data_IF_023895674656
#
_entry.id   IF_023895674656
#
_cell.length_a   1.000
_cell.length_b   1.000
_cell.length_c   1.000
_cell.angle_alpha   90.00
_cell.angle_beta   90.00
_cell.angle_gamma   90.00
#
_symmetry.space_group_name_H-M   'P 1'
#
loop_
_entity.id
_entity.type
_entity.pdbx_description
1 polymer ?
#
# COMPACT_ATOMS: atom_id res chain seq x y z
N UNK A 1 13.56 -10.59 -3.91
CA UNK A 1 13.40 -10.17 -2.38
C UNK A 1 14.10 -11.24 -1.52
N UNK A 2 14.66 -11.04 -0.28
CA UNK A 2 15.27 -12.25 0.92
C UNK A 2 14.24 -11.25 1.93
N UNK A 3 13.80 -11.91 2.50
CA UNK A 3 13.54 -11.85 3.88
C UNK A 3 13.98 -12.36 4.63
N UNK A 4 14.66 -10.96 5.73
CA UNK A 4 16.06 -11.80 6.71
C UNK A 4 15.26 -11.18 8.01
N UNK A 5 14.85 -12.28 8.90
CA UNK A 5 14.30 -12.12 10.20
C UNK A 5 15.51 -12.07 11.25
N UNK A 6 15.07 -10.68 12.38
CA UNK A 6 16.09 -10.16 13.26
C UNK A 6 16.11 -11.60 14.35
N UNK A 7 17.62 -11.04 14.87
CA UNK A 7 17.87 -12.28 15.40
C UNK A 7 16.56 -12.66 16.66
N UNK A 8 16.90 -13.91 17.37
CA UNK A 8 15.47 -14.42 18.57
C UNK A 8 14.43 -13.47 17.86
N UNK A 9 13.45 -13.33 16.98
CA UNK A 9 12.16 -12.88 16.32
C UNK A 9 11.89 -14.15 15.36
N UNK A 10 10.57 -14.46 15.79
CA UNK A 10 10.11 -15.36 15.25
C UNK A 10 8.27 -14.35 14.61
N UNK A 11 8.47 -14.48 13.01
CA UNK A 11 7.23 -14.62 12.69
C UNK A 11 5.75 -14.93 12.88
N UNK A 12 4.72 -14.54 12.92
CA UNK A 12 3.49 -14.44 13.52
C UNK A 12 2.48 -15.33 12.73
N UNK A 13 2.50 -16.69 12.38
CA UNK A 13 1.58 -16.95 11.41
C UNK A 13 0.15 -16.55 11.72
N UNK A 14 -0.43 -15.88 12.60
CA UNK A 14 -1.42 -15.83 12.84
C UNK A 14 -1.80 -13.97 12.53
N UNK A 15 -0.89 -13.72 12.06
CA UNK A 15 -1.10 -12.18 10.97
C UNK A 15 -1.31 -11.99 10.01
N UNK A 16 -2.24 -12.66 9.66
CA UNK A 16 -3.27 -12.59 7.93
C UNK A 16 -3.04 -11.53 7.60
N UNK A 17 -2.64 -10.67 7.85
CA UNK A 17 -3.02 -8.73 6.95
C UNK A 17 -1.72 -8.52 7.01
N UNK A 18 -1.59 -7.99 6.08
CA UNK A 18 -0.50 -7.31 5.29
C UNK A 18 -1.32 -5.87 5.49
N UNK A 19 -0.13 -4.70 5.77
CA UNK A 19 -0.53 -3.51 5.64
C UNK A 19 0.65 -2.82 5.01
N UNK A 20 0.74 -1.91 3.93
CA UNK A 20 1.86 -1.13 3.19
C UNK A 20 1.62 0.18 2.71
N UNK A 21 2.80 1.03 2.17
CA UNK A 21 2.52 2.09 1.78
C UNK A 21 3.16 1.74 0.28
N UNK A 22 2.13 2.25 -0.62
CA UNK A 22 2.58 2.94 -2.08
C UNK A 22 3.01 4.48 -2.07
N UNK A 23 4.02 4.41 -2.31
CA UNK A 23 5.45 5.40 -1.91
C UNK A 23 4.35 6.81 -3.29
N UNK A 24 3.92 8.07 -2.92
CA UNK A 24 3.14 8.67 -3.82
C UNK A 24 3.43 9.85 -3.17
N UNK A 25 2.34 11.12 -3.79
CA UNK A 25 2.76 12.41 -3.60
C UNK A 25 2.14 12.41 -2.22
N UNK A 26 2.94 13.17 -1.19
CA UNK A 26 3.02 13.91 -0.17
C UNK A 26 3.48 12.49 1.01
N UNK A 27 3.69 11.55 0.91
CA UNK A 27 4.30 10.65 1.57
C UNK A 27 3.25 9.96 2.53
N UNK A 28 1.91 10.23 1.99
CA UNK A 28 0.92 9.99 3.36
C UNK A 28 1.27 8.31 3.45
N UNK A 29 1.10 7.64 2.83
CA UNK A 29 1.06 5.79 2.76
C UNK A 29 2.23 5.68 3.71
N UNK A 30 3.35 5.96 3.98
CA UNK A 30 4.66 6.15 4.10
C UNK A 30 3.90 6.23 5.80
N UNK A 31 3.71 7.97 5.63
CA UNK A 31 3.52 8.15 7.41
C UNK A 31 2.14 7.63 8.07
N UNK A 32 1.20 7.19 7.28
CA UNK A 32 0.16 6.30 7.91
C UNK A 32 0.36 4.91 8.23
N UNK A 33 1.81 4.05 8.05
CA UNK A 33 2.67 3.21 8.15
C UNK A 33 3.22 3.45 9.58
N UNK A 34 4.02 4.40 9.94
CA UNK A 34 4.51 5.07 10.74
C UNK A 34 3.92 5.52 11.75
N UNK A 35 2.83 5.66 11.41
CA UNK A 35 1.85 6.51 12.71
C UNK A 35 1.27 4.54 13.46
N UNK A 36 0.93 3.66 12.16
CA UNK A 36 0.81 2.30 12.59
C UNK A 36 1.86 1.63 13.71
N UNK A 37 2.79 1.48 13.35
CA UNK A 37 3.67 1.19 13.75
C UNK A 37 3.75 1.67 15.28
N UNK A 38 4.14 2.93 15.38
CA UNK A 38 4.54 3.72 16.50
C UNK A 38 3.29 3.79 17.48
N UNK A 39 1.55 3.32 17.30
CA UNK A 39 0.41 3.80 18.19
C UNK A 39 -0.01 1.80 18.24
N UNK A 40 0.70 0.82 17.38
CA UNK A 40 -0.10 -0.21 17.17
C UNK A 40 0.83 -0.81 18.86
N UNK A 41 2.18 -0.34 19.09
CA UNK A 41 3.39 -1.11 19.59
C UNK A 41 3.75 -2.41 18.64
N UNK A 42 3.74 -1.99 17.52
CA UNK A 42 4.33 -3.19 16.93
C UNK A 42 5.79 -3.32 16.73
N UNK A 43 6.37 -4.77 16.65
CA UNK A 43 7.67 -4.88 17.06
C UNK A 43 8.08 -5.25 15.65
N UNK A 44 9.85 -4.83 15.67
CA UNK A 44 10.40 -5.26 14.58
C UNK A 44 10.41 -6.47 14.23
N UNK A 45 10.24 -7.67 13.45
CA UNK A 45 10.56 -9.01 13.33
C UNK A 45 11.64 -9.16 12.05
N UNK A 46 11.75 -8.32 11.04
CA UNK A 46 12.85 -8.13 10.43
C UNK A 46 12.85 -7.22 8.97
N UNK A 47 13.77 -7.56 8.08
CA UNK A 47 13.40 -6.64 6.76
C UNK A 47 13.72 -7.20 5.63
N UNK A 48 13.17 -6.42 4.55
CA UNK A 48 12.82 -7.16 3.02
C UNK A 48 14.20 -6.82 1.97
N UNK A 49 15.06 -7.55 1.99
CA UNK A 49 16.35 -6.61 0.88
C UNK A 49 15.72 -7.42 -0.48
N UNK A 50 15.58 -6.18 -1.38
CA UNK A 50 14.97 -6.22 -2.01
C UNK A 50 15.92 -5.06 -3.50
N UNK A 51 16.73 -5.67 -4.21
CA UNK A 51 17.60 -4.89 -5.26
C UNK A 51 17.28 -3.90 -6.14
N UNK A 52 16.02 -3.35 -6.06
CA UNK A 52 14.83 -2.40 -6.83
C UNK A 52 14.79 -1.47 -5.78
N UNK A 53 15.16 -1.24 -4.37
CA UNK A 53 15.22 -0.41 -3.71
C UNK A 53 16.17 0.40 -3.47
N UNK A 54 15.77 1.73 -3.65
CA UNK A 54 17.55 2.30 -3.37
C UNK A 54 17.84 2.33 -2.01
N UNK A 55 19.00 2.53 -1.54
CA UNK A 55 19.87 2.35 -0.28
C UNK A 55 19.51 2.98 0.50
N UNK A 56 19.10 2.93 1.84
CA UNK A 56 19.15 4.02 2.84
C UNK A 56 19.35 3.66 4.34
N UNK A 57 20.09 4.53 5.19
CA UNK A 57 20.13 3.65 6.61
C UNK A 57 19.69 5.05 7.25
N UNK A 58 19.10 4.84 8.59
CA UNK A 58 18.50 5.72 9.07
C UNK A 58 18.78 5.22 10.94
N UNK A 59 18.89 6.39 11.43
CA UNK A 59 18.44 6.10 13.13
C UNK A 59 17.76 5.24 13.12
N UNK A 60 17.35 4.89 14.60
CA UNK A 60 16.49 4.47 15.39
C UNK A 60 15.29 5.06 15.06
N UNK A 61 14.18 4.67 14.05
CA UNK A 61 12.88 5.53 14.08
C UNK A 61 11.91 5.46 15.04
N UNK A 62 11.47 4.19 16.06
CA UNK A 62 10.44 3.93 16.73
C UNK A 62 11.20 4.26 18.28
N UNK A 63 10.77 4.98 19.29
CA UNK A 63 11.04 4.85 20.20
C UNK A 63 11.20 6.32 21.30
N UNK A 64 10.90 6.18 22.66
CA UNK A 64 11.15 7.44 23.29
C UNK A 64 13.05 7.87 23.42
N UNK A 65 13.54 6.38 23.26
CA UNK A 65 15.02 6.26 23.40
C UNK A 65 15.48 5.61 22.51
N UNK A 66 16.48 6.25 22.02
CA UNK A 66 17.43 4.96 20.49
C UNK A 66 18.03 3.99 21.56
N UNK A 67 17.60 2.49 20.49
CA UNK A 67 17.88 1.59 20.97
C UNK A 67 19.60 0.78 20.47
N UNK A 68 19.88 1.97 19.37
CA UNK A 68 21.15 2.29 19.10
C UNK A 68 21.07 0.57 17.29
N UNK A 69 19.56 0.51 17.30
CA UNK A 69 18.89 -0.26 15.56
C UNK A 69 18.87 0.90 14.38
N UNK A 70 19.57 0.21 13.43
CA UNK A 70 19.29 1.19 12.38
C UNK A 70 17.92 0.79 11.62
N UNK A 71 17.63 2.15 11.03
CA UNK A 71 16.23 1.90 10.00
C UNK A 71 16.81 1.47 8.60
N UNK A 72 16.22 0.50 7.62
CA UNK A 72 16.42 -0.03 7.05
C UNK A 72 15.54 0.58 5.60
N UNK A 73 15.77 0.29 4.68
CA UNK A 73 14.71 0.46 3.25
C UNK A 73 13.24 -0.20 3.00
N UNK A 74 13.31 -1.06 3.94
CA UNK A 74 11.77 -1.82 4.06
C UNK A 74 11.68 -2.96 5.18
N UNK A 75 11.39 -2.42 6.32
CA UNK A 75 11.40 -3.55 7.53
C UNK A 75 10.10 -4.04 7.68
N UNK A 76 10.12 -4.96 8.28
CA UNK A 76 8.55 -5.64 9.01
C UNK A 76 8.20 -5.27 9.87
N UNK A 77 7.06 -5.03 10.76
CA UNK A 77 6.53 -4.98 11.86
C UNK A 77 5.37 -5.84 12.40
N UNK A 78 5.28 -6.30 13.30
CA UNK A 78 4.07 -7.54 13.52
C UNK A 78 3.18 -6.33 14.90
N UNK A 79 2.36 -6.71 15.08
CA UNK A 79 1.26 -6.23 15.94
C UNK A 79 0.37 -7.58 16.11
N UNK A 80 0.86 -8.23 17.38
CA UNK A 80 0.07 -9.79 17.31
C UNK A 80 -1.52 -9.10 17.86
N UNK A 81 -1.56 -7.92 18.50
CA UNK A 81 -2.85 -7.27 18.98
C UNK A 81 -3.94 -7.10 18.52
N UNK A 82 -4.06 -6.90 16.79
CA UNK A 82 -4.30 -6.51 15.79
C UNK A 82 -3.84 -7.54 15.05
N UNK A 83 -2.97 -8.74 15.09
CA UNK A 83 -2.83 -9.66 13.95
C UNK A 83 -2.68 -9.21 12.36
N UNK A 84 -1.91 -8.79 12.37
CA UNK A 84 -1.56 -7.59 11.40
C UNK A 84 0.02 -7.21 11.30
N UNK A 85 0.40 -7.78 10.03
CA UNK A 85 1.91 -7.54 9.66
C UNK A 85 1.98 -6.23 8.90
N UNK A 86 2.71 -5.25 9.28
CA UNK A 86 3.16 -3.95 8.88
C UNK A 86 4.56 -4.02 7.85
N UNK A 87 4.42 -3.57 7.07
CA UNK A 87 5.48 -3.61 5.85
C UNK A 87 6.07 -1.89 5.79
N UNK A 88 7.08 -1.49 6.15
CA UNK A 88 7.16 0.44 6.16
C UNK A 88 8.64 0.67 5.04
N UNK A 89 7.94 0.94 4.62
CA UNK A 89 8.61 1.18 3.22
C UNK A 89 9.31 2.85 3.36
N UNK A 90 10.59 3.23 3.35
CA UNK A 90 11.32 4.56 3.69
C UNK A 90 11.91 4.73 2.29
N UNK A 91 12.49 3.98 1.94
CA UNK A 91 13.25 4.42 0.21
C UNK A 91 12.19 4.19 -1.11
N UNK A 92 12.26 5.03 -2.10
CA UNK A 92 11.64 5.09 -3.32
C UNK A 92 12.57 3.55 -4.10
N UNK A 93 11.19 3.28 -5.04
CA UNK A 93 11.68 2.62 -5.83
C UNK A 93 12.52 2.84 -6.79
N UNK A 94 13.78 1.98 -7.55
CA UNK A 94 14.16 2.64 -8.36
C UNK A 94 13.18 2.81 -9.57
N UNK A 95 13.56 3.70 -10.44
CA UNK A 95 12.92 4.21 -11.84
C UNK A 95 12.90 3.31 -12.43
N UNK A 96 11.26 2.64 -13.17
CA UNK A 96 11.42 1.88 -13.94
C UNK A 96 11.18 0.19 -13.24
N UNK A 97 11.53 0.51 -11.92
CA UNK A 97 11.77 -1.29 -11.21
C UNK A 97 10.45 -0.73 -10.56
N UNK A 98 9.24 -0.39 -11.21
CA UNK A 98 8.65 -0.89 -9.72
C UNK A 98 7.50 -2.08 -9.90
N UNK A 99 7.09 -2.83 -11.11
CA UNK A 99 6.84 -3.72 -11.83
C UNK A 99 7.58 -4.80 -10.79
N UNK A 100 8.97 -4.74 -10.76
CA UNK A 100 9.47 -5.97 -10.44
C UNK A 100 9.33 -5.67 -8.90
N UNK A 101 9.54 -4.55 -8.19
CA UNK A 101 9.58 -4.47 -6.59
C UNK A 101 7.84 -4.80 -6.75
N UNK A 102 6.70 -4.57 -7.06
CA UNK A 102 5.52 -5.06 -6.98
C UNK A 102 5.32 -7.13 -7.28
N UNK A 103 6.11 -7.39 -8.03
CA UNK A 103 6.37 -8.91 -7.89
C UNK A 103 6.92 -9.49 -6.78
N UNK A 104 8.03 -8.92 -6.65
CA UNK A 104 8.61 -9.48 -4.88
C UNK A 104 8.05 -9.65 -4.40
N UNK A 105 7.21 -8.53 -3.85
CA UNK A 105 6.42 -8.27 -2.52
C UNK A 105 5.25 -8.88 -2.58
N UNK A 106 4.79 -9.01 -3.76
CA UNK A 106 3.55 -9.76 -4.06
C UNK A 106 4.03 -11.44 -3.75
N UNK A 107 4.77 -11.52 -4.21
CA UNK A 107 5.35 -13.41 -4.10
C UNK A 107 5.95 -13.51 -2.50
N UNK A 108 6.41 -12.53 -1.70
CA UNK A 108 6.53 -12.44 -0.34
C UNK A 108 5.21 -12.27 0.19
N UNK A 109 4.03 -11.50 -0.04
CA UNK A 109 3.02 -12.01 1.23
C UNK A 109 2.15 -13.35 0.47
N UNK A 110 2.34 -13.78 -0.71
CA UNK A 110 1.87 -14.83 -0.89
C UNK A 110 2.60 -16.23 -0.32
N UNK A 111 3.68 -16.33 -0.01
CA UNK A 111 4.71 -16.93 0.32
C UNK A 111 4.83 -16.81 2.17
N UNK A 112 4.10 -16.00 2.93
CA UNK A 112 4.32 -15.64 4.02
C UNK A 112 2.99 -15.90 4.53
N UNK A 113 2.21 -16.52 3.73
CA UNK A 113 0.42 -16.89 4.01
C UNK A 113 -0.53 -15.81 4.09
N UNK A 114 -0.17 -14.69 4.59
CA UNK A 114 -1.15 -13.23 4.12
C UNK A 114 -2.27 -13.78 3.12
N UNK A 115 -3.58 -13.24 3.66
CA UNK A 115 -4.55 -13.82 3.41
C UNK A 115 -4.90 -12.51 2.71
N UNK A 116 -5.04 -11.06 3.26
CA UNK A 116 -5.60 -10.00 2.85
C UNK A 116 -4.28 -8.68 2.93
N UNK A 117 -4.38 -7.86 2.01
CA UNK A 117 -3.13 -6.99 1.26
C UNK A 117 -3.40 -5.51 1.74
N UNK A 118 -3.59 -4.64 2.42
CA UNK A 118 -4.04 -3.43 2.30
C UNK A 118 -2.63 -2.27 1.92
N UNK A 119 -3.57 -2.15 0.84
CA UNK A 119 -2.21 -0.71 0.21
C UNK A 119 -2.68 0.94 0.60
N UNK A 120 -2.20 1.71 1.61
CA UNK A 120 -2.09 2.61 2.02
C UNK A 120 -1.01 4.16 0.06
N UNK A 121 -2.09 5.00 0.14
CA UNK A 121 -1.47 5.52 -0.58
C UNK A 121 -2.45 6.68 -0.81
N UNK A 122 -1.77 7.94 -1.50
CA UNK A 122 -2.37 9.14 -2.00
C UNK A 122 -2.41 9.06 -3.69
N UNK A 123 -3.55 10.28 -4.02
CA UNK A 123 -3.38 10.69 -5.07
C UNK A 123 -3.58 12.43 -5.12
N UNK A 124 -3.56 12.82 -6.24
CA UNK A 124 -2.64 14.01 -6.16
C UNK A 124 -4.37 14.96 -6.90
N UNK A 125 -4.20 16.01 -5.39
CA UNK A 125 -5.48 16.86 -5.28
C UNK A 125 -6.30 17.40 -6.59
N UNK A 126 -5.44 17.85 -7.74
CA UNK A 126 -5.52 18.57 -8.49
C UNK A 126 -6.45 17.90 -9.86
N UNK A 127 -6.37 16.12 -9.76
CA UNK A 127 -6.92 15.57 -10.19
C UNK A 127 -8.45 14.90 -9.65
N UNK A 128 -8.75 15.26 -8.37
CA UNK A 128 -10.12 15.62 -7.77
C UNK A 128 -10.83 16.04 -8.73
N UNK A 129 -11.95 15.34 -9.78
CA UNK A 129 -13.20 15.93 -10.41
C UNK A 129 -13.92 16.60 -9.55
N UNK A 130 -14.45 17.72 -9.85
CA UNK A 130 -15.08 18.65 -9.70
C UNK A 130 -16.29 18.03 -8.93
N UNK A 131 -16.87 16.84 -9.17
CA UNK A 131 -18.12 16.54 -9.09
C UNK A 131 -17.85 15.52 -7.67
N UNK A 132 -17.24 15.35 -6.45
CA UNK A 132 -16.92 15.44 -5.67
C UNK A 132 -17.67 16.42 -4.29
N UNK A 133 -18.18 15.91 -3.57
CA UNK A 133 -19.07 16.82 -2.63
C UNK A 133 -17.87 17.47 -1.31
N UNK A 134 -17.20 18.44 -1.66
CA UNK A 134 -16.22 18.73 -0.44
C UNK A 134 -16.81 19.13 1.08
N UNK A 135 -18.10 19.48 1.03
CA UNK A 135 -18.98 19.25 2.02
C UNK A 135 -18.62 18.44 3.12
N UNK A 136 -18.58 17.03 2.47
CA UNK A 136 -18.28 16.12 3.24
C UNK A 136 -17.04 15.97 3.85
N UNK A 137 -16.39 16.71 3.86
CA UNK A 137 -14.42 16.95 4.57
C UNK A 137 -14.07 15.83 3.70
N UNK A 138 -12.61 15.54 4.76
CA UNK A 138 -11.53 14.36 3.66
C UNK A 138 -12.05 13.30 3.97
N UNK A 139 -12.29 12.71 2.47
CA UNK A 139 -13.08 11.37 1.92
C UNK A 139 -11.63 10.04 1.94
N UNK A 140 -11.75 8.95 2.15
CA UNK A 140 -10.97 8.10 1.87
C UNK A 140 -11.83 7.26 0.92
N UNK A 141 -11.14 7.24 -0.28
CA UNK A 141 -11.49 6.36 -1.51
C UNK A 141 -10.89 4.78 -1.32
N UNK A 142 -11.28 3.80 -2.02
CA UNK A 142 -10.85 2.47 -2.43
C UNK A 142 -10.97 1.95 -3.82
N UNK A 143 -10.25 0.72 -3.40
CA UNK A 143 -10.09 0.09 -4.90
C UNK A 143 -10.09 -1.29 -3.88
N UNK A 144 -11.10 -2.26 -4.41
CA UNK A 144 -10.55 -3.71 -4.25
C UNK A 144 -10.87 -4.74 -5.35
N UNK A 145 -10.25 -6.39 -4.88
CA UNK A 145 -10.54 -7.11 -6.07
C UNK A 145 -11.54 -7.99 -5.65
N UNK A 146 -12.34 -7.56 -4.42
CA UNK A 146 -13.67 -8.18 -3.55
C UNK A 146 -14.68 -8.70 -4.87
N UNK A 147 -15.14 -7.36 -5.67
CA UNK A 147 -15.72 -7.51 -6.60
C UNK A 147 -14.95 -7.16 -8.02
N UNK A 148 -15.38 -7.99 -9.09
CA UNK A 148 -14.85 -7.91 -10.27
C UNK A 148 -14.53 -6.44 -11.06
N UNK A 149 -15.15 -5.38 -10.67
CA UNK A 149 -15.58 -3.99 -11.27
C UNK A 149 -14.65 -3.29 -9.93
N UNK A 150 -14.27 -3.69 -8.62
CA UNK A 150 -13.33 -3.15 -8.09
C UNK A 150 -14.07 -2.43 -6.56
N UNK A 151 -15.52 -3.20 -6.44
CA UNK A 151 -16.21 -3.13 -5.21
C UNK A 151 -15.89 -3.29 -4.29
N UNK A 152 -16.26 -3.18 -2.57
CA UNK A 152 -16.18 -3.92 -1.76
C UNK A 152 -17.30 -3.51 -0.51
N UNK A 153 -18.34 -4.00 -0.22
CA UNK A 153 -19.62 -3.70 0.50
C UNK A 153 -19.05 -3.10 1.29
N UNK A 154 -17.83 -3.98 1.93
CA UNK A 154 -17.61 -3.70 3.47
C UNK A 154 -16.66 -2.27 3.55
N UNK A 155 -16.07 -1.55 2.34
CA UNK A 155 -15.70 -0.70 2.52
C UNK A 155 -16.93 0.63 2.72
N UNK A 156 -17.85 0.17 1.88
CA UNK A 156 -18.93 1.01 1.60
C UNK A 156 -19.86 0.74 2.55
N UNK A 157 -20.08 0.21 3.75
CA UNK A 157 -20.61 -0.12 5.05
C UNK A 157 -19.30 0.61 6.05
N UNK A 158 -18.29 1.25 5.39
CA UNK A 158 -17.27 2.14 6.66
C UNK A 158 -17.66 3.57 6.07
N UNK A 159 -18.23 3.80 4.81
CA UNK A 159 -18.10 5.29 4.61
C UNK A 159 -17.50 5.54 3.79
N UNK A 160 -16.37 4.19 2.93
CA UNK A 160 -15.06 4.96 1.68
C UNK A 160 -16.23 5.03 0.67
N UNK A 161 -15.39 6.51 -0.20
CA UNK A 161 -15.55 5.96 -1.64
C UNK A 161 -15.28 5.19 -2.19
N UNK A 162 -15.97 4.90 -3.62
CA UNK A 162 -15.31 4.22 -4.72
C UNK A 162 -14.07 4.73 -5.46
N UNK A 163 -13.11 4.30 -5.94
CA UNK A 163 -12.30 4.90 -7.22
C UNK A 163 -13.11 4.33 -8.28
N UNK A 164 -13.65 5.63 -9.05
CA UNK A 164 -14.80 5.03 -10.57
C UNK A 164 -13.78 5.00 -11.34
N UNK A 165 -12.53 5.52 -11.44
CA UNK A 165 -11.46 5.70 -12.37
C UNK A 165 -11.02 4.20 -12.87
N UNK A 166 -10.80 3.18 -11.57
CA UNK A 166 -11.12 2.20 -12.13
C UNK A 166 -11.41 1.57 -13.28
N UNK A 167 -10.67 0.75 -14.18
CA UNK A 167 -11.43 0.19 -15.69
C UNK A 167 -10.46 -1.24 -15.85
N UNK A 168 -11.37 -2.34 -15.82
CA UNK A 168 -10.33 -3.37 -15.70
C UNK A 168 -10.00 -3.61 -17.25
N UNK A 169 -10.57 -2.91 -18.23
CA UNK A 169 -10.77 -2.76 -19.81
C UNK A 169 -9.64 -1.74 -20.30
N UNK A 170 -9.39 -1.09 -19.54
CA UNK A 170 -8.56 0.32 -19.63
C UNK A 170 -7.09 -0.55 -19.81
N UNK A 171 -6.61 0.18 -20.78
CA UNK A 171 -5.55 -0.30 -21.68
C UNK A 171 -3.72 -0.54 -20.77
N UNK A 172 -3.76 0.48 -19.99
CA UNK A 172 -2.76 0.13 -18.91
C UNK A 172 -3.12 -0.36 -17.77
N UNK A 173 -4.48 -0.86 -17.44
CA UNK A 173 -4.85 -1.91 -16.55
C UNK A 173 -5.07 -3.44 -17.04
N UNK A 174 -5.18 -3.23 -18.05
CA UNK A 174 -4.94 -4.88 -19.24
C UNK A 174 -3.11 -5.09 -19.46
N UNK A 175 -2.20 -4.34 -19.86
CA UNK A 175 -1.08 -4.46 -19.23
C UNK A 175 -0.60 -4.89 -18.13
N UNK A 176 -1.15 -4.24 -16.60
CA UNK A 176 -0.83 -4.30 -16.00
C UNK A 176 -1.30 -6.06 -15.10
N UNK A 177 -2.02 -6.40 -15.64
CA UNK A 177 -2.58 -7.61 -15.24
C UNK A 177 -2.16 -8.74 -16.28
N UNK A 178 -1.43 -8.49 -17.77
CA UNK A 178 -0.59 -9.15 -18.41
C UNK A 178 0.56 -9.42 -17.73
N UNK A 179 1.00 -8.40 -17.79
CA UNK A 179 2.35 -8.29 -17.19
C UNK A 179 2.82 -8.84 -15.73
N UNK A 180 1.69 -9.29 -14.91
CA UNK A 180 1.98 -10.35 -13.41
C UNK A 180 1.23 -11.32 -13.62
N UNK A 181 0.47 -11.92 -15.17
CA UNK A 181 -0.12 -13.12 -15.08
C UNK A 181 0.90 -14.31 -16.14
N UNK A 182 1.32 -15.25 -15.06
CA UNK A 182 2.59 -16.01 -15.88
C UNK A 182 2.06 -16.79 -17.46
N UNK A 183 0.25 -16.52 -17.44
CA UNK A 183 0.48 -17.54 -18.63
C UNK A 183 0.06 -16.67 -19.93
N UNK A 184 0.03 -15.10 -19.87
CA UNK A 184 -0.36 -14.21 -20.98
C UNK A 184 0.71 -14.06 -21.53
N UNK A 185 0.56 -14.08 -22.80
CA UNK A 185 1.03 -14.44 -24.28
C UNK A 185 1.27 -13.04 -25.35
N UNK A 186 -0.25 -11.91 -24.26
CA UNK A 186 -0.08 -10.90 -25.24
C UNK A 186 1.66 -10.06 -24.88
N UNK A 187 2.30 -9.78 -25.61
CA UNK A 187 2.88 -8.75 -25.72
C UNK A 187 2.27 -7.32 -25.50
N UNK A 188 1.94 -6.47 -24.14
CA UNK A 188 0.98 -5.56 -24.32
C UNK A 188 2.23 -4.00 -23.65
N UNK A 189 2.58 -3.49 -24.44
CA UNK A 189 3.93 -2.03 -24.13
C UNK A 189 2.90 -1.19 -23.30
N UNK A 190 3.44 -0.59 -22.25
CA UNK A 190 2.82 0.00 -21.07
C UNK A 190 3.22 1.69 -22.11
N UNK A 191 2.15 2.25 -22.36
CA UNK A 191 2.49 3.99 -22.71
C UNK A 191 3.65 4.35 -22.62
N UNK A 192 4.66 5.13 -23.35
CA UNK A 192 5.64 6.15 -22.81
C UNK A 192 5.20 7.36 -21.92
N UNK A 193 6.17 7.98 -21.40
CA UNK A 193 5.56 9.24 -20.31
C UNK A 193 4.92 10.41 -21.30
N UNK A 194 5.17 10.48 -22.94
CA UNK A 194 4.74 11.14 -23.80
C UNK A 194 3.32 10.85 -24.36
N UNK A 195 3.04 9.70 -24.21
CA UNK A 195 1.70 8.74 -24.73
C UNK A 195 0.74 8.65 -23.85
N UNK A 196 1.11 8.91 -22.23
CA UNK A 196 0.13 8.84 -21.20
C UNK A 196 -1.02 10.10 -21.20
N UNK A 197 -2.44 9.80 -21.30
CA UNK A 197 -4.00 9.97 -21.02
C UNK A 197 -4.17 10.25 -20.12
N UNK A 198 -4.84 11.60 -19.45
CA UNK A 198 -5.74 11.31 -18.31
C UNK A 198 -5.92 10.15 -17.17
N UNK A 199 -6.30 9.26 -18.53
CA UNK A 199 -7.10 7.82 -18.16
C UNK A 199 -5.77 6.70 -17.24
N UNK A 200 -4.71 7.18 -18.12
CA UNK A 200 -3.62 6.18 -17.61
C UNK A 200 -2.90 6.77 -16.52
N UNK A 201 -3.24 7.46 -15.81
CA UNK A 201 -2.83 8.63 -14.74
C UNK A 201 -2.64 7.45 -13.41
N UNK A 202 -3.92 6.93 -13.48
CA UNK A 202 -4.25 6.11 -11.83
C UNK A 202 -3.31 4.76 -12.47
N UNK A 203 -3.64 4.17 -13.25
CA UNK A 203 -3.03 2.88 -13.48
C UNK A 203 -1.42 2.86 -13.44
N UNK A 204 -0.89 4.25 -13.79
CA UNK A 204 0.28 4.30 -14.08
C UNK A 204 1.02 4.90 -12.22
N UNK A 205 0.40 4.92 -11.35
CA UNK A 205 0.77 5.28 -9.81
C UNK A 205 0.97 3.58 -9.48
N UNK A 206 2.36 3.41 -8.56
CA UNK A 206 3.03 2.34 -7.60
C UNK A 206 1.75 1.64 -7.04
N UNK A 207 0.71 2.07 -6.43
CA UNK A 207 -0.15 1.41 -6.15
C UNK A 207 -1.36 0.77 -6.57
N UNK A 208 -1.47 1.10 -7.83
CA UNK A 208 -2.04 0.33 -9.17
C UNK A 208 -1.27 -1.14 -9.41
N UNK A 209 0.09 -1.04 -10.24
CA UNK A 209 1.13 -1.98 -10.06
C UNK A 209 0.62 -2.97 -8.47
N UNK A 210 0.83 -2.50 -7.37
CA UNK A 210 1.12 -3.61 -6.46
C UNK A 210 -0.72 -3.85 -6.36
N UNK A 211 -1.31 -3.30 -6.82
CA UNK A 211 -2.87 -3.81 -6.39
C UNK A 211 -2.78 -5.00 -7.96
N UNK A 212 -2.25 -4.40 -8.52
CA UNK A 212 -2.31 -6.30 -9.92
C UNK A 212 -1.85 -7.36 -9.59
N UNK A 213 -0.47 -7.02 -8.87
CA UNK A 213 0.71 -7.96 -8.40
C UNK A 213 -0.17 -8.75 -7.54
N UNK A 214 -0.76 -8.41 -6.35
CA UNK A 214 -1.05 -9.36 -5.37
C UNK A 214 -2.42 -10.12 -5.79
N UNK A 215 -2.97 -9.32 -6.52
CA UNK A 215 -4.49 -9.96 -7.16
C UNK A 215 -4.14 -10.99 -8.07
N UNK A 216 -3.05 -11.00 -8.56
CA UNK A 216 -2.04 -12.34 -9.74
C UNK A 216 -2.08 -13.38 -8.79
N UNK A 217 -1.45 -12.64 -7.69
CA UNK A 217 -0.75 -13.87 -6.39
C UNK A 217 -2.23 -14.19 -5.73
N UNK A 218 -3.81 -14.04 -6.43
CA UNK A 218 -4.75 -14.20 -5.61
C UNK A 218 -5.22 -14.28 -4.29
N UNK A 219 -4.38 -13.26 -3.67
CA UNK A 219 -4.37 -12.43 -2.52
C UNK A 219 -5.44 -11.63 -2.47
N UNK A 220 -6.49 -11.59 -1.56
CA UNK A 220 -7.74 -10.16 -1.38
C UNK A 220 -7.14 -9.25 -1.21
N UNK A 221 -6.83 -7.97 -1.88
CA UNK A 221 -6.32 -6.98 -1.48
C UNK A 221 -6.74 -5.84 -1.64
N UNK A 222 -6.98 -4.41 -1.06
CA UNK A 222 -7.66 -2.83 -0.86
C UNK A 222 -6.94 -2.09 -0.93
N UNK A 223 -6.99 -1.13 -1.63
CA UNK A 223 -6.08 -0.45 -1.78
C UNK A 223 -7.30 0.85 -1.08
N UNK A 224 -6.37 1.51 0.25
CA UNK A 224 -6.95 2.93 0.78
C UNK A 224 -6.47 4.03 -0.08
N UNK A 225 -6.71 4.93 -0.73
CA UNK A 225 -6.77 6.06 -0.91
C UNK A 225 -7.10 7.43 -0.06
N UNK A 226 -6.53 8.42 -0.19
CA UNK A 226 -6.70 9.85 0.05
C UNK A 226 -6.38 11.07 -1.07
N UNK A 227 -6.80 12.20 -1.53
CA UNK A 227 -6.23 12.84 -1.99
C UNK A 227 -5.67 14.15 -1.41
N UNK A 228 -4.21 14.23 -1.58
CA UNK A 228 -3.76 15.09 -0.99
C UNK A 228 -2.90 16.48 -1.76
N UNK A 229 -2.54 17.07 -1.10
CA UNK A 229 -1.79 18.52 -2.03
C UNK A 229 -0.23 18.23 -1.86
N UNK A 230 0.66 19.13 -1.84
CA UNK A 230 1.60 19.59 -1.70
C UNK A 230 1.81 20.16 -0.18
N UNK A 231 2.76 19.57 0.32
CA UNK A 231 2.46 20.56 1.66
C UNK A 231 2.85 19.43 3.12
N UNK A 232 2.38 19.51 3.93
CA UNK A 232 2.39 19.30 5.13
C UNK A 232 0.80 17.78 5.40
N UNK A 233 1.70 17.12 5.03
CA UNK A 233 0.63 15.77 4.69
C UNK A 233 0.00 14.94 5.91
N UNK A 234 0.59 15.36 7.23
CA UNK A 234 0.26 14.87 8.40
C UNK A 234 -0.87 14.40 9.23
N UNK A 235 -2.19 15.54 8.20
CA UNK A 235 -3.62 15.19 8.77
C UNK A 235 -4.11 14.65 7.87
N UNK A 236 -3.34 14.04 6.27
CA UNK A 236 -4.12 13.12 5.13
C UNK A 236 -3.70 11.74 6.09
N UNK A 237 -2.10 11.51 6.46
CA UNK A 237 -1.41 10.30 7.25
C UNK A 237 -2.63 9.44 8.34
N UNK A 238 -3.13 10.81 9.11
CA UNK A 238 -3.81 10.44 10.26
C UNK A 238 -5.21 9.89 9.46
N UNK A 239 -5.71 10.32 8.91
CA UNK A 239 -7.33 10.32 7.88
C UNK A 239 -6.89 8.62 7.41
N UNK A 240 -5.91 8.34 6.96
CA UNK A 240 -5.71 6.99 6.22
C UNK A 240 -5.81 5.96 7.77
N UNK A 241 -5.06 6.27 8.48
CA UNK A 241 -4.56 5.75 9.40
C UNK A 241 -5.69 4.96 10.35
N UNK A 242 -6.89 6.52 10.58
CA UNK A 242 -7.70 5.99 11.23
C UNK A 242 -8.86 5.31 10.89
N UNK A 243 -9.01 5.22 9.16
CA UNK A 243 -9.72 4.75 8.64
C UNK A 243 -9.30 3.25 7.90
N UNK A 244 -7.77 3.04 7.64
CA UNK A 244 -7.66 1.26 7.99
C UNK A 244 -7.73 0.81 9.34
N UNK A 245 -7.22 1.18 10.43
CA UNK A 245 -8.01 0.52 11.97
C UNK A 245 -9.21 -0.02 11.96
N UNK A 246 -10.49 1.10 11.15
CA UNK A 246 -11.77 0.62 11.80
C UNK A 246 -12.14 -0.35 10.83
N UNK A 247 -11.84 -1.06 9.83
CA UNK A 247 -11.76 -1.78 9.06
C UNK A 247 -11.19 -3.54 9.74
N UNK A 248 -10.41 -2.98 10.92
CA UNK A 248 -9.65 -3.95 11.87
C UNK A 248 -10.41 -4.43 13.16
N UNK A 249 -10.82 -2.93 13.43
CA UNK A 249 -11.75 -3.34 14.84
C UNK A 249 -13.04 -2.84 13.74
N UNK A 250 -13.82 -3.35 14.74
CA UNK A 250 -15.18 -3.33 14.90
C UNK A 250 -15.16 -2.79 16.25
N UNK A 251 -15.06 -1.58 16.39
CA UNK A 251 -14.85 -0.62 18.03
C UNK A 251 -13.57 -1.10 18.59
N UNK A 252 -13.13 0.20 18.39
CA UNK A 252 -12.27 1.02 19.40
C UNK A 252 -11.76 2.56 18.93
N UNK A 253 -12.79 2.98 19.60
CA UNK A 253 -12.33 4.90 19.60
C UNK A 253 -11.46 4.68 20.82
N UNK A 254 -10.03 5.10 20.55
CA UNK A 254 -8.62 6.32 21.19
C UNK A 254 -8.13 6.85 20.61
N UNK A 255 -8.61 7.91 20.64
CA UNK A 255 -8.25 9.54 21.15
C UNK A 255 -8.69 10.06 19.23
#
# INVERSE_FOLDING_TARGET
>A
MEFVVEEGKRVDEECSTLILPALSIGNVGQLAVDLLVSSTGADRVGYLDDPYLLPCVGNDAYGPLPCGEISLPLEVYESPSTATTLAQQRSPVAKGMMIKFAENIADFAASSGKKHVIVLSSLDFQRLHHNLDMSRGPQVYYLSNAEANGRDEHCERLGFGRLNEYDSEGRCWKYLCSVFDENCKEELTFPSEDELEDIDYYPSLPFAALFSAFKARGLKVTCLLCYCSEGDNIPDAFLLTRRSRRRFHSFLVLV
#
